data_IF_188841899496
#
_entry.id   IF_188841899496
#
_cell.length_a   1.000
_cell.length_b   1.000
_cell.length_c   1.000
_cell.angle_alpha   90.00
_cell.angle_beta   90.00
_cell.angle_gamma   90.00
#
_symmetry.space_group_name_H-M   'P 1'
#
loop_
_entity.id
_entity.type
_entity.pdbx_description
1 polymer ?
#
# COMPACT_ATOMS: atom_id res chain seq x y z
N UNK A 1 -7.45 -1.03 -14.01
CA UNK A 1 -6.45 -0.55 -14.25
C UNK A 1 -5.69 -0.30 -13.05
N UNK A 2 -3.85 -0.49 -12.72
CA UNK A 2 -2.85 -0.36 -11.41
C UNK A 2 -2.58 0.69 -11.67
N UNK A 3 -2.20 1.06 -10.34
CA UNK A 3 -1.55 2.70 -10.31
C UNK A 3 -0.75 2.38 -9.42
N UNK A 4 0.90 2.72 -8.74
CA UNK A 4 1.61 2.74 -7.98
C UNK A 4 2.15 4.46 -8.21
N UNK A 5 2.13 4.71 -6.78
CA UNK A 5 2.38 6.02 -6.52
C UNK A 5 3.65 6.02 -5.84
N UNK A 6 4.70 6.85 -5.43
CA UNK A 6 5.92 6.35 -4.75
C UNK A 6 6.49 7.90 -4.59
N UNK A 7 6.27 8.15 -2.89
CA UNK A 7 6.54 9.27 -2.50
C UNK A 7 7.50 9.62 -1.29
N UNK A 8 8.34 10.87 -0.97
CA UNK A 8 8.84 10.68 -0.07
C UNK A 8 8.09 11.02 1.33
N UNK A 9 8.37 9.80 2.37
CA UNK A 9 7.19 9.55 2.93
C UNK A 9 7.05 10.58 4.71
N UNK A 10 8.56 11.27 4.22
CA UNK A 10 8.84 12.28 5.70
C UNK A 10 8.10 13.33 5.66
N UNK A 11 6.93 13.69 6.50
CA UNK A 11 6.37 14.65 7.11
C UNK A 11 4.99 14.35 6.77
N UNK A 12 4.82 13.51 5.84
CA UNK A 12 3.28 13.14 5.51
C UNK A 12 2.79 12.75 6.57
N UNK A 13 1.68 12.95 7.06
CA UNK A 13 0.75 12.49 8.39
C UNK A 13 0.17 10.54 7.67
N UNK A 14 1.20 10.12 8.13
CA UNK A 14 1.25 8.46 7.79
C UNK A 14 -0.18 7.45 8.57
N UNK A 15 -0.60 6.46 8.20
CA UNK A 15 -1.93 6.05 8.85
C UNK A 15 -0.90 5.08 10.05
N UNK A 16 -1.64 4.99 11.33
CA UNK A 16 -1.17 5.00 12.95
C UNK A 16 -1.75 3.88 13.47
N UNK A 17 -3.34 3.37 12.65
CA UNK A 17 -4.06 2.38 13.24
C UNK A 17 -4.52 1.42 11.85
N UNK A 18 -5.22 0.38 12.19
CA UNK A 18 -5.66 -0.35 11.11
C UNK A 18 -4.54 -0.96 10.23
N UNK A 19 -3.37 -0.84 10.56
CA UNK A 19 -1.95 -1.13 10.02
C UNK A 19 -2.55 -3.02 9.84
N UNK A 20 -1.88 -3.54 8.80
CA UNK A 20 -2.16 -5.25 8.88
C UNK A 20 -0.78 -5.23 8.42
N UNK A 21 -0.57 -6.93 8.37
CA UNK A 21 0.72 -7.24 8.13
C UNK A 21 1.10 -7.29 6.27
N UNK A 22 1.71 -6.56 5.64
CA UNK A 22 2.03 -7.12 4.47
C UNK A 22 3.77 -7.41 4.26
N UNK A 23 4.12 -9.03 4.03
CA UNK A 23 5.61 -9.13 4.14
C UNK A 23 5.97 -8.52 5.36
N UNK A 24 7.64 -7.73 5.52
CA UNK A 24 8.49 -7.23 6.44
C UNK A 24 7.75 -5.57 6.63
N UNK A 25 6.89 -5.24 6.29
CA UNK A 25 6.29 -4.22 6.12
C UNK A 25 4.97 -4.53 6.72
N UNK A 26 4.25 -2.94 7.02
CA UNK A 26 2.71 -2.75 7.47
C UNK A 26 2.30 -1.89 6.86
N UNK A 27 0.83 -2.46 6.16
CA UNK A 27 -0.05 -1.73 5.54
C UNK A 27 -0.97 -1.39 5.90
N UNK A 28 -1.60 -0.34 5.47
CA UNK A 28 -3.11 0.26 5.74
C UNK A 28 -3.88 -0.35 4.03
N UNK A 29 -5.24 -0.35 4.43
CA UNK A 29 -6.09 -0.69 3.05
C UNK A 29 -7.24 -0.08 3.62
N UNK A 30 -7.84 0.35 2.09
CA UNK A 30 -9.01 1.01 2.25
C UNK A 30 -9.35 0.77 0.40
N UNK A 31 -11.11 0.99 0.77
CA UNK A 31 -11.68 0.42 0.02
C UNK A 31 -12.65 1.58 -0.59
N UNK A 32 -12.73 2.42 -1.55
CA UNK A 32 -13.30 3.50 -1.74
C UNK A 32 -14.60 3.37 -3.26
N UNK A 33 -15.42 3.47 -3.22
CA UNK A 33 -16.21 3.55 -4.66
C UNK A 33 -15.75 2.83 -5.62
N UNK A 34 -15.06 1.38 -5.09
CA UNK A 34 -14.84 0.09 -6.25
C UNK A 34 -13.17 0.31 -6.53
N UNK A 35 -12.55 1.01 -5.80
CA UNK A 35 -11.23 1.19 -5.98
C UNK A 35 -10.59 0.40 -4.85
N UNK A 36 -9.84 0.02 -4.83
CA UNK A 36 -8.74 -0.50 -3.48
C UNK A 36 -7.42 0.01 -3.65
N UNK A 37 -7.21 0.81 -2.45
CA UNK A 37 -5.59 1.68 -2.34
C UNK A 37 -5.45 0.50 -0.76
N UNK A 38 -4.06 0.46 -1.06
CA UNK A 38 -2.88 -0.24 -0.12
C UNK A 38 -1.64 0.37 0.31
N UNK A 39 -1.77 1.09 1.25
CA UNK A 39 -0.35 1.86 1.78
C UNK A 39 0.20 1.48 2.34
N UNK A 40 1.62 1.35 2.12
CA UNK A 40 2.83 0.50 3.39
C UNK A 40 4.04 1.81 3.08
N UNK A 41 5.12 1.73 3.82
CA UNK A 41 6.19 2.37 4.09
C UNK A 41 7.38 1.40 4.07
N UNK A 42 8.46 2.16 3.38
CA UNK A 42 9.88 1.35 3.44
C UNK A 42 11.04 2.21 3.09
N UNK A 43 11.84 2.45 4.72
CA UNK A 43 12.57 3.29 5.11
C UNK A 43 11.53 4.67 4.93
N UNK A 44 12.13 5.71 4.12
CA UNK A 44 12.02 7.32 3.62
C UNK A 44 10.89 7.19 2.58
N UNK A 45 10.65 5.80 1.69
CA UNK A 45 9.67 6.06 1.00
C UNK A 45 8.46 5.34 1.14
N UNK A 46 6.92 6.37 0.68
CA UNK A 46 5.60 5.90 0.99
C UNK A 46 5.05 5.53 0.01
N UNK A 47 4.91 3.92 -0.40
CA UNK A 47 4.04 3.78 -1.49
C UNK A 47 2.49 3.40 -1.21
N UNK A 48 1.58 3.83 -2.57
CA UNK A 48 0.48 3.70 -2.63
C UNK A 48 -0.24 2.72 -3.84
N UNK A 49 -0.59 2.04 -3.67
CA UNK A 49 -0.75 0.83 -4.66
C UNK A 49 -2.49 0.56 -4.95
N UNK A 50 -3.12 1.41 -6.04
CA UNK A 50 -4.07 1.99 -6.10
C UNK A 50 -5.18 0.89 -7.65
N UNK A 51 -6.25 0.47 -7.04
CA UNK A 51 -6.22 -0.37 -8.48
C UNK A 51 -7.95 -0.75 -8.24
N UNK A 52 -8.74 -1.15 -9.36
CA UNK A 52 -10.07 -1.54 -9.74
C UNK A 52 -10.13 -2.93 -9.55
N UNK A 53 -9.22 -3.41 -9.45
CA UNK A 53 -8.59 -4.44 -9.22
C UNK A 53 -9.37 -5.55 -7.83
N UNK A 54 -9.51 -6.70 -7.98
CA UNK A 54 -10.02 -7.29 -6.45
C UNK A 54 -8.46 -7.41 -5.24
N UNK A 55 -9.05 -7.21 -4.37
CA UNK A 55 -8.84 -7.08 -3.06
C UNK A 55 -7.41 -7.84 -2.91
N UNK A 56 -7.76 -8.80 -2.88
CA UNK A 56 -6.93 -10.66 -2.93
C UNK A 56 -6.04 -10.70 -4.11
N UNK A 57 -5.92 -9.91 -5.20
CA UNK A 57 -5.21 -9.96 -6.28
C UNK A 57 -4.07 -8.67 -5.91
N UNK A 58 -4.95 -7.36 -5.47
CA UNK A 58 -3.76 -6.21 -4.87
C UNK A 58 -2.96 -6.48 -4.10
N UNK A 59 -3.62 -7.34 -3.23
CA UNK A 59 -2.64 -7.37 -2.23
C UNK A 59 -1.79 -8.38 -2.07
N UNK A 60 -2.15 -9.67 -3.25
CA UNK A 60 -0.65 -10.40 -3.21
C UNK A 60 0.31 -9.60 -4.65
N UNK A 61 -0.11 -8.45 -5.56
CA UNK A 61 0.84 -7.66 -5.65
C UNK A 61 1.83 -7.10 -5.11
N UNK A 62 0.79 -6.05 -4.13
CA UNK A 62 1.51 -5.35 -2.61
C UNK A 62 2.63 -6.19 -2.15
N UNK A 63 2.24 -7.63 -1.87
CA UNK A 63 3.48 -8.94 -1.10
C UNK A 63 4.27 -9.03 -1.82
N UNK A 64 4.62 -8.57 -3.49
CA UNK A 64 5.94 -9.14 -4.09
C UNK A 64 5.94 -7.67 -4.15
N UNK A 65 5.67 -6.85 -4.21
CA UNK A 65 6.57 -5.18 -4.07
C UNK A 65 6.89 -4.84 -2.93
N UNK A 66 6.54 -5.00 -1.79
CA UNK A 66 6.86 -4.67 -0.52
C UNK A 66 8.02 -6.09 0.12
N UNK A 67 8.32 -7.38 -0.73
CA UNK A 67 9.19 -8.24 -0.25
C UNK A 67 10.36 -7.43 -1.25
N UNK A 68 10.57 -6.94 -2.18
CA UNK A 68 11.57 -6.49 -3.33
C UNK A 68 12.38 -5.50 -2.80
N UNK A 69 11.46 -4.10 -2.41
CA UNK A 69 11.94 -3.27 -1.41
C UNK A 69 13.23 -3.47 -0.46
#
# INVERSE_FOLDING_TARGET
MISLFVCRAGGLPWPSKGLQPLGRVRAYTEMARGINAILWRDGDLGYALVSDVDSAELRALALKLAGNT
#
